data_IF_251681421691
#
_entry.id   IF_251681421691
#
_cell.length_a   1.000
_cell.length_b   1.000
_cell.length_c   1.000
_cell.angle_alpha   90.00
_cell.angle_beta   90.00
_cell.angle_gamma   90.00
#
_symmetry.space_group_name_H-M   'P 1'
#
loop_
_entity.id
_entity.type
_entity.pdbx_description
1 polymer ?
#
# COMPACT_ATOMS: atom_id res chain seq x y z
N UNK A 1 10.79 92.43 15.78
CA UNK A 1 12.02 91.07 15.35
C UNK A 1 12.57 91.20 13.65
N UNK A 2 12.84 92.14 12.94
CA UNK A 2 14.23 91.91 12.66
C UNK A 2 14.32 90.71 11.53
N UNK A 3 14.61 91.25 10.59
CA UNK A 3 15.47 90.87 9.11
C UNK A 3 15.15 90.00 8.37
N UNK A 4 15.08 90.05 6.58
CA UNK A 4 16.23 90.86 5.98
C UNK A 4 16.95 89.97 4.94
N UNK A 5 16.83 90.10 3.69
CA UNK A 5 17.31 89.33 2.81
C UNK A 5 17.57 87.76 2.40
N UNK A 6 17.61 87.67 0.95
CA UNK A 6 18.10 88.05 -0.19
C UNK A 6 17.65 86.68 -1.66
N UNK A 7 17.47 87.34 -2.53
CA UNK A 7 17.30 87.02 -3.95
C UNK A 7 18.49 85.65 -3.92
N UNK A 8 17.87 84.85 -5.52
CA UNK A 8 19.19 84.01 -6.19
C UNK A 8 19.12 82.80 -6.76
N UNK A 9 18.73 82.84 -8.49
CA UNK A 9 18.86 81.56 -8.90
C UNK A 9 20.27 80.98 -8.81
N UNK A 10 20.42 79.62 -8.85
CA UNK A 10 21.43 78.29 -9.45
C UNK A 10 20.56 77.38 -9.70
N UNK A 11 20.62 76.98 -10.89
CA UNK A 11 21.15 76.26 -11.89
C UNK A 11 21.92 74.67 -11.22
N UNK A 12 22.05 73.44 -11.88
CA UNK A 12 21.89 72.55 -12.42
C UNK A 12 22.82 71.68 -11.49
N UNK A 13 22.38 70.40 -11.23
CA UNK A 13 22.63 69.29 -10.14
C UNK A 13 22.69 67.93 -10.86
N UNK A 14 22.91 67.20 -12.00
CA UNK A 14 22.89 65.91 -12.26
C UNK A 14 23.48 65.08 -10.89
N UNK A 15 22.39 63.94 -10.90
CA UNK A 15 22.37 62.84 -9.71
C UNK A 15 21.77 61.89 -10.75
N UNK A 16 23.11 61.06 -11.13
CA UNK A 16 22.42 60.03 -11.63
C UNK A 16 21.92 59.06 -10.82
N UNK A 17 20.69 58.74 -10.65
CA UNK A 17 19.80 58.17 -10.09
C UNK A 17 19.81 56.11 -10.73
N UNK A 18 20.85 55.58 -9.56
CA UNK A 18 20.98 54.12 -9.67
C UNK A 18 19.99 53.67 -9.76
N UNK A 19 19.61 52.57 -11.28
CA UNK A 19 18.77 51.48 -11.44
C UNK A 19 19.00 50.41 -10.42
N UNK A 20 17.72 50.09 -9.38
CA UNK A 20 17.49 48.98 -8.70
C UNK A 20 17.52 47.98 -9.53
N UNK A 21 19.10 47.08 -9.54
CA UNK A 21 19.00 45.90 -9.36
C UNK A 21 17.61 44.75 -8.99
N UNK A 22 16.46 44.67 -9.82
CA UNK A 22 15.85 43.88 -8.75
C UNK A 22 16.64 42.51 -9.56
N UNK A 23 16.89 41.81 -8.42
CA UNK A 23 17.31 40.93 -8.04
C UNK A 23 15.99 40.20 -7.68
N UNK A 24 14.92 39.75 -8.92
CA UNK A 24 14.17 38.43 -8.53
C UNK A 24 14.37 37.53 -7.70
N UNK A 25 14.34 37.15 -6.58
CA UNK A 25 14.26 35.62 -6.02
C UNK A 25 13.43 34.88 -7.02
N UNK A 26 13.84 34.21 -7.74
CA UNK A 26 13.52 33.17 -8.28
C UNK A 26 13.31 31.95 -7.19
N UNK A 27 11.93 31.98 -6.41
CA UNK A 27 10.94 31.03 -5.81
C UNK A 27 11.19 30.07 -7.07
N UNK A 28 12.07 28.84 -6.47
CA UNK A 28 11.74 27.97 -6.79
C UNK A 28 10.92 26.92 -6.36
N UNK A 29 9.30 27.72 -6.35
CA UNK A 29 8.26 27.13 -5.98
C UNK A 29 8.19 25.25 -6.37
N UNK A 30 9.25 24.37 -5.98
CA UNK A 30 8.64 23.12 -5.98
C UNK A 30 7.39 23.11 -5.76
N UNK A 31 6.63 22.73 -6.27
CA UNK A 31 5.08 22.61 -6.64
C UNK A 31 4.62 21.46 -5.35
N UNK A 32 4.48 22.36 -4.07
CA UNK A 32 3.70 21.50 -2.46
C UNK A 32 2.26 21.24 -3.19
N UNK A 33 1.95 21.27 -4.51
CA UNK A 33 0.15 21.39 -4.05
C UNK A 33 -0.50 19.80 -4.27
N UNK A 34 0.48 18.91 -4.76
CA UNK A 34 -0.44 17.08 -4.87
C UNK A 34 0.04 16.62 -3.59
N UNK A 35 -0.60 17.32 -2.20
CA UNK A 35 0.26 17.14 -1.01
C UNK A 35 -0.76 15.51 -0.29
N UNK A 36 -0.07 15.11 0.90
CA UNK A 36 0.02 14.29 1.63
C UNK A 36 -1.99 14.28 2.14
N UNK A 37 -2.70 14.86 2.03
CA UNK A 37 -4.14 15.59 2.35
C UNK A 37 -5.25 14.54 1.51
N UNK A 38 -4.84 14.23 0.47
CA UNK A 38 -5.30 13.02 -0.30
C UNK A 38 -5.10 11.53 0.05
N UNK A 39 -3.66 11.41 0.47
CA UNK A 39 -3.22 10.27 1.00
C UNK A 39 -3.94 9.76 2.50
N UNK A 40 -3.79 10.37 3.33
CA UNK A 40 -4.18 10.27 4.93
C UNK A 40 -5.37 10.37 4.55
N UNK A 41 -6.34 10.91 3.84
CA UNK A 41 -7.92 10.75 3.81
C UNK A 41 -8.73 10.21 3.10
N UNK A 42 -7.93 9.03 2.08
CA UNK A 42 -8.20 8.04 1.57
C UNK A 42 -7.74 6.89 2.75
N UNK A 43 -6.46 6.90 3.40
CA UNK A 43 -5.83 6.13 4.39
C UNK A 43 -6.89 5.90 5.67
N UNK A 44 -7.24 7.27 5.93
CA UNK A 44 -8.30 7.22 7.27
C UNK A 44 -9.93 6.40 6.85
N UNK A 45 -10.40 6.59 5.58
CA UNK A 45 -11.14 6.22 5.10
C UNK A 45 -11.59 4.72 5.51
N UNK A 46 -9.92 3.87 4.30
CA UNK A 46 -10.48 2.50 4.38
C UNK A 46 -10.22 2.15 5.84
N UNK A 47 -9.31 2.84 6.60
CA UNK A 47 -9.21 1.89 7.84
C UNK A 47 -10.20 2.26 8.92
N UNK A 48 -11.35 3.58 8.58
CA UNK A 48 -12.01 3.75 9.37
C UNK A 48 -13.54 2.65 9.29
N UNK A 49 -13.33 2.41 7.43
CA UNK A 49 -14.45 1.42 7.20
C UNK A 49 -13.61 0.17 6.85
N UNK A 50 -12.95 -0.71 6.75
CA UNK A 50 -12.20 -1.71 7.97
C UNK A 50 -12.56 -2.03 9.45
N UNK A 51 -12.48 -0.65 10.14
CA UNK A 51 -12.70 -0.83 11.64
C UNK A 51 -14.07 -1.14 11.73
N UNK A 52 -15.22 -0.63 11.10
CA UNK A 52 -16.52 -0.23 11.47
C UNK A 52 -17.01 -1.88 11.62
N UNK A 53 -16.25 -2.90 10.98
CA UNK A 53 -16.68 -4.24 10.64
C UNK A 53 -15.99 -5.28 11.52
N UNK A 54 -15.41 -4.76 12.69
CA UNK A 54 -14.88 -5.51 13.70
C UNK A 54 -15.99 -6.06 14.28
N UNK A 55 -16.06 -7.65 14.48
CA UNK A 55 -16.99 -8.42 15.33
C UNK A 55 -17.73 -9.59 14.13
N UNK A 56 -17.79 -9.05 12.84
CA UNK A 56 -18.33 -9.93 11.20
C UNK A 56 -17.36 -10.91 11.60
N UNK A 57 -18.34 -12.15 11.75
CA UNK A 57 -17.53 -13.68 11.69
C UNK A 57 -16.65 -13.59 10.32
N UNK A 58 -16.01 -14.56 10.26
CA UNK A 58 -15.25 -15.03 8.71
C UNK A 58 -16.38 -16.00 8.35
N UNK A 59 -16.15 -15.91 6.70
CA UNK A 59 -16.99 -16.69 6.41
C UNK A 59 -15.94 -16.88 4.77
N UNK A 60 -15.61 -18.14 4.72
CA UNK A 60 -14.93 -18.27 3.42
C UNK A 60 -15.67 -17.89 2.19
N UNK A 61 -14.55 -17.09 1.45
CA UNK A 61 -15.23 -16.37 -0.02
C UNK A 61 -16.14 -15.77 0.20
N UNK A 62 -16.65 -15.35 1.79
CA UNK A 62 -17.66 -13.91 2.01
C UNK A 62 -17.60 -12.62 1.59
N UNK A 63 -17.98 -11.95 1.43
CA UNK A 63 -18.20 -10.16 1.30
C UNK A 63 -17.31 -9.60 0.18
N UNK A 64 -16.68 -8.65 0.24
CA UNK A 64 -16.84 -7.65 -0.93
C UNK A 64 -16.54 -6.06 -1.07
N UNK A 65 -16.59 -5.57 -2.09
CA UNK A 65 -16.94 -3.87 -1.94
C UNK A 65 -18.44 -3.61 -1.27
N UNK A 66 -20.03 -4.21 -1.58
CA UNK A 66 -20.35 -3.81 -0.29
C UNK A 66 -20.74 -4.24 1.05
N UNK A 67 -19.91 -5.10 1.50
CA UNK A 67 -20.37 -5.72 2.84
C UNK A 67 -19.96 -6.85 3.10
N UNK A 68 -20.26 -7.06 4.10
CA UNK A 68 -20.31 -8.89 4.13
C UNK A 68 -21.44 -9.56 3.61
N UNK A 69 -21.37 -10.71 3.01
CA UNK A 69 -21.72 -11.41 2.45
C UNK A 69 -22.25 -13.21 2.82
N UNK A 70 -22.90 -13.72 2.46
CA UNK A 70 -22.44 -15.33 2.67
C UNK A 70 -21.60 -16.02 1.27
N UNK A 71 -20.61 -16.62 2.26
CA UNK A 71 -19.45 -17.38 1.09
C UNK A 71 -20.30 -18.23 0.56
N UNK A 72 -19.01 -19.56 0.12
CA UNK A 72 -19.07 -20.26 -0.44
C UNK A 72 -18.37 -21.56 0.15
N UNK A 73 -18.59 -23.09 -0.12
CA UNK A 73 -18.28 -23.98 0.63
C UNK A 73 -18.85 -24.03 2.40
N UNK A 74 -17.57 -23.86 3.26
CA UNK A 74 -18.04 -23.76 4.34
C UNK A 74 -18.74 -22.28 5.01
N UNK A 75 -18.41 -21.05 4.32
CA UNK A 75 -19.14 -20.01 4.69
C UNK A 75 -20.53 -19.50 3.84
N UNK A 76 -21.28 -21.11 2.99
CA UNK A 76 -22.41 -20.44 3.01
C UNK A 76 -23.71 -19.98 3.73
N UNK A 77 -23.41 -20.71 4.90
CA UNK A 77 -24.58 -20.46 5.98
C UNK A 77 -23.73 -19.18 6.58
N UNK A 78 -22.95 -18.83 6.72
CA UNK A 78 -22.12 -17.44 7.48
C UNK A 78 -22.09 -16.45 6.61
N UNK A 79 -22.79 -15.18 6.67
CA UNK A 79 -22.85 -13.71 6.66
C UNK A 79 -21.75 -13.21 7.13
N UNK A 80 -20.65 -12.77 6.24
CA UNK A 80 -19.36 -12.75 6.34
C UNK A 80 -18.35 -11.79 5.77
N UNK A 81 -16.59 -11.94 6.23
CA UNK A 81 -16.41 -11.44 5.62
C UNK A 81 -15.17 -13.04 5.35
N UNK A 82 -14.45 -13.17 4.53
CA UNK A 82 -12.90 -13.57 4.49
C UNK A 82 -11.68 -12.25 4.48
N UNK A 83 -10.66 -12.78 4.62
CA UNK A 83 -9.02 -12.14 4.38
C UNK A 83 -9.40 -10.80 3.02
N UNK A 84 -9.38 -11.10 2.20
CA UNK A 84 -9.39 -10.37 0.90
C UNK A 84 -10.55 -9.66 0.50
N UNK A 85 -11.83 -10.08 0.87
CA UNK A 85 -13.10 -9.69 0.96
C UNK A 85 -13.61 -8.00 1.72
N UNK A 86 -12.51 -8.59 2.98
CA UNK A 86 -12.55 -7.58 4.22
C UNK A 86 -11.86 -6.21 3.45
N UNK A 87 -10.82 -6.49 2.76
CA UNK A 87 -9.65 -5.79 2.10
C UNK A 87 -10.79 -4.71 1.00
N UNK A 88 -11.19 -5.63 -0.01
CA UNK A 88 -12.26 -4.93 -0.90
C UNK A 88 -13.13 -4.11 -0.20
N UNK A 89 -13.78 -4.16 0.21
CA UNK A 89 -14.29 -3.54 1.41
C UNK A 89 -13.99 -2.16 1.41
N UNK A 90 -12.73 -2.26 2.36
CA UNK A 90 -12.27 -1.07 3.25
C UNK A 90 -11.94 -0.29 1.53
N UNK A 91 -11.10 -0.66 0.98
CA UNK A 91 -10.49 0.33 -0.34
C UNK A 91 -11.45 0.61 -1.27
N UNK A 92 -12.89 0.07 -0.92
CA UNK A 92 -13.62 0.39 -2.31
C UNK A 92 -14.54 1.78 -1.63
N UNK A 93 -14.02 1.60 -0.24
CA UNK A 93 -14.83 3.33 0.14
C UNK A 93 -13.91 4.51 -0.07
N UNK A 94 -12.65 4.43 -0.41
CA UNK A 94 -11.69 5.20 -1.29
C UNK A 94 -11.68 4.96 -2.61
N UNK A 95 -12.84 4.61 -3.22
CA UNK A 95 -13.32 4.50 -4.87
C UNK A 95 -11.98 3.27 -5.46
N UNK A 96 -11.24 2.34 -4.62
CA UNK A 96 -10.34 1.89 -5.15
C UNK A 96 -11.09 0.55 -5.46
N UNK A 97 -10.73 0.06 -6.84
CA UNK A 97 -11.38 -1.45 -7.26
C UNK A 97 -10.12 -2.47 -6.84
N UNK A 98 -10.21 -3.37 -5.70
CA UNK A 98 -8.81 -4.07 -5.66
C UNK A 98 -9.42 -5.38 -6.30
N UNK A 99 -8.48 -6.56 -6.75
CA UNK A 99 -8.44 -7.64 -7.48
C UNK A 99 -8.99 -8.75 -5.97
N UNK A 100 -9.86 -9.99 -6.17
CA UNK A 100 -10.44 -10.61 -4.84
C UNK A 100 -9.52 -11.66 -4.21
N UNK A 101 -8.46 -11.67 -5.15
CA UNK A 101 -7.19 -12.68 -4.71
C UNK A 101 -6.64 -12.26 -3.96
N UNK A 102 -5.91 -12.25 -2.61
CA UNK A 102 -4.82 -11.58 -2.14
C UNK A 102 -3.59 -12.09 -2.60
N UNK A 103 -3.24 -12.84 -3.36
CA UNK A 103 -1.58 -12.89 -4.38
C UNK A 103 -1.56 -11.85 -6.01
N UNK A 104 -2.83 -11.84 -6.51
CA UNK A 104 -3.42 -10.88 -7.26
C UNK A 104 -3.05 -9.60 -6.64
N UNK A 105 -3.42 -9.09 -5.47
CA UNK A 105 -3.28 -7.51 -4.98
C UNK A 105 -1.52 -7.33 -4.78
N UNK A 106 -1.08 -8.66 -4.19
CA UNK A 106 0.53 -8.66 -4.14
C UNK A 106 1.44 -8.41 -5.20
N UNK A 107 0.77 -9.05 -6.26
CA UNK A 107 1.68 -8.95 -7.51
C UNK A 107 1.16 -7.24 -8.35
N UNK A 108 -0.02 -7.18 -8.48
CA UNK A 108 0.08 -5.18 -8.60
C UNK A 108 0.46 -4.52 -8.55
N UNK A 109 0.19 -4.54 -6.56
CA UNK A 109 0.12 -3.40 -5.71
C UNK A 109 2.17 -2.99 -5.73
N UNK A 110 2.39 -1.47 -5.29
CA UNK A 110 3.95 -1.37 -4.81
C UNK A 110 4.27 -1.97 -3.27
N UNK A 111 5.63 -2.60 -4.38
CA UNK A 111 6.19 -3.42 -2.79
C UNK A 111 6.91 -2.18 -1.62
N UNK A 112 6.60 -2.66 -0.29
CA UNK A 112 7.39 -1.74 0.95
C UNK A 112 8.02 -2.72 1.84
N UNK A 113 9.31 -2.07 1.92
CA UNK A 113 10.05 -2.95 2.95
C UNK A 113 9.21 -2.90 4.13
N UNK A 114 9.25 -3.84 5.20
CA UNK A 114 8.42 -3.89 6.68
C UNK A 114 8.69 -2.10 7.56
N UNK A 115 10.37 -2.16 7.14
CA UNK A 115 10.52 -0.87 7.98
C UNK A 115 10.18 0.59 7.19
N UNK A 116 9.33 0.33 6.44
CA UNK A 116 8.69 1.16 5.53
C UNK A 116 7.39 1.80 5.94
N UNK A 117 6.84 0.69 6.18
CA UNK A 117 5.53 0.18 6.59
C UNK A 117 4.34 1.43 7.24
N UNK A 118 3.58 1.38 6.60
CA UNK A 118 2.62 3.13 6.52
C UNK A 118 1.19 2.32 7.08
N UNK A 119 0.49 3.27 7.80
CA UNK A 119 -1.20 3.08 7.97
C UNK A 119 -1.43 2.97 6.65
N UNK A 120 -2.30 2.01 6.50
CA UNK A 120 -3.08 1.96 5.15
C UNK A 120 -2.19 0.23 4.11
N UNK A 121 -0.69 0.24 4.54
CA UNK A 121 -0.16 -0.66 3.41
C UNK A 121 -0.59 -2.12 4.19
N UNK A 122 -0.48 -2.88 2.96
CA UNK A 122 -1.47 -4.50 3.05
C UNK A 122 0.02 -5.39 3.63
N UNK A 123 -0.52 -6.32 4.69
CA UNK A 123 0.31 -7.18 4.73
C UNK A 123 -0.15 -8.43 4.24
N UNK A 124 0.66 -8.89 3.61
CA UNK A 124 0.40 -10.69 3.10
C UNK A 124 0.92 -11.93 3.78
N UNK A 125 0.57 -13.24 4.07
CA UNK A 125 0.73 -14.00 3.99
C UNK A 125 0.90 -15.39 3.39
N UNK A 126 1.80 -16.43 3.51
CA UNK A 126 2.07 -17.13 2.24
C UNK A 126 2.82 -16.97 1.03
N UNK A 127 3.11 -17.98 0.27
CA UNK A 127 4.38 -18.10 -0.78
C UNK A 127 3.25 -17.27 -1.71
N UNK A 128 4.20 -15.77 -2.09
CA UNK A 128 3.70 -14.86 -3.29
C UNK A 128 2.01 -14.02 -2.81
N UNK A 129 1.77 -14.21 -1.34
CA UNK A 129 1.16 -13.34 -0.75
C UNK A 129 -0.32 -14.18 -1.30
N UNK A 130 -0.57 -15.65 -1.06
CA UNK A 130 -1.63 -16.39 -1.59
C UNK A 130 -2.67 -16.93 -0.67
N UNK A 131 -2.20 -16.84 0.52
CA UNK A 131 -2.32 -17.37 1.75
C UNK A 131 -3.93 -16.42 2.73
N UNK A 132 -3.08 -14.99 3.32
CA UNK A 132 -3.53 -14.42 3.38
C UNK A 132 -3.44 -12.71 3.66
N UNK A 133 -4.36 -11.81 3.66
CA UNK A 133 -3.81 -10.14 3.69
C UNK A 133 -4.60 -9.83 4.89
N UNK A 134 -4.06 -8.88 5.23
CA UNK A 134 -4.39 -7.93 6.27
C UNK A 134 -4.42 -6.46 6.05
N UNK A 135 -4.67 -5.50 6.69
CA UNK A 135 -4.35 -3.99 6.56
C UNK A 135 -3.35 -3.49 7.61
N UNK A 136 -2.35 -2.79 7.60
CA UNK A 136 -1.76 -2.66 8.72
C UNK A 136 -2.31 -1.49 9.42
N UNK A 137 -2.55 -1.29 10.70
CA UNK A 137 -2.66 -0.04 10.87
C UNK A 137 -2.08 1.12 11.78
N UNK A 138 -0.55 0.53 12.00
CA UNK A 138 0.76 1.43 12.23
C UNK A 138 0.81 0.68 13.92
N UNK A 139 2.35 0.94 14.57
CA UNK A 139 2.39 0.75 15.77
C UNK A 139 2.50 -1.09 16.14
N UNK A 140 2.53 -1.95 14.97
CA UNK A 140 2.79 -3.09 14.89
C UNK A 140 1.91 -4.03 15.53
N UNK A 141 0.14 -2.81 14.91
CA UNK A 141 -0.70 -3.68 14.76
C UNK A 141 -1.72 -3.41 13.39
N UNK A 142 -2.03 -4.81 13.03
CA UNK A 142 -3.27 -5.16 11.98
C UNK A 142 -4.73 -4.98 12.18
N UNK A 143 -5.34 -5.25 11.02
CA UNK A 143 -6.70 -5.23 10.91
C UNK A 143 -6.59 -6.66 10.22
N UNK A 144 -7.29 -7.73 10.44
CA UNK A 144 -6.96 -9.42 9.68
C UNK A 144 -8.67 -9.52 9.96
N UNK A 145 -9.07 -10.63 9.35
CA UNK A 145 -9.87 -11.69 10.16
C UNK A 145 -9.51 -12.92 9.73
N UNK A 146 -9.88 -13.33 11.29
CA UNK A 146 -9.73 -14.44 12.27
C UNK A 146 -10.84 -15.42 12.09
N UNK A 147 -11.58 -15.75 13.41
CA UNK A 147 -12.33 -16.01 13.62
C UNK A 147 -13.69 -15.16 13.45
N UNK A 148 -13.33 -13.96 13.55
CA UNK A 148 -14.21 -12.71 13.29
C UNK A 148 -13.07 -11.66 13.13
N UNK A 149 -13.66 -10.60 12.25
CA UNK A 149 -13.16 -9.22 12.30
C UNK A 149 -12.29 -8.77 13.29
N UNK A 150 -11.01 -8.42 13.59
CA UNK A 150 -10.78 -8.17 14.47
C UNK A 150 -9.21 -7.40 14.24
N UNK A 151 -8.88 -6.81 15.38
CA UNK A 151 -7.34 -6.07 15.46
C UNK A 151 -6.43 -6.92 16.25
N UNK A 152 -5.38 -7.31 15.87
CA UNK A 152 -4.01 -8.11 16.49
C UNK A 152 -2.89 -8.09 16.37
N UNK A 153 -1.78 -7.65 16.90
CA UNK A 153 -0.50 -7.53 16.73
C UNK A 153 0.18 -8.15 15.50
N UNK A 154 0.94 -7.55 14.43
CA UNK A 154 1.37 -7.75 13.02
C UNK A 154 2.18 -9.13 13.56
N UNK A 155 2.02 -10.26 13.33
CA UNK A 155 2.48 -11.61 13.01
C UNK A 155 3.33 -11.75 11.75
N UNK A 156 5.01 -12.18 12.37
CA UNK A 156 5.84 -11.70 11.09
C UNK A 156 6.22 -13.19 10.28
N UNK A 157 5.74 -14.55 11.37
CA UNK A 157 5.66 -16.05 10.48
C UNK A 157 4.63 -16.02 9.43
N UNK A 158 5.47 -16.46 8.18
CA UNK A 158 4.92 -17.12 6.99
C UNK A 158 4.68 -15.76 6.43
N UNK A 159 4.72 -14.50 6.88
CA UNK A 159 4.43 -12.84 6.51
C UNK A 159 5.75 -12.60 5.15
N UNK A 160 5.07 -12.34 4.24
CA UNK A 160 6.15 -11.76 2.92
C UNK A 160 6.83 -10.75 3.20
N UNK A 161 8.07 -10.86 2.27
CA UNK A 161 9.10 -9.97 2.51
C UNK A 161 8.64 -8.62 2.20
N UNK A 162 7.83 -8.66 1.50
CA UNK A 162 7.20 -6.97 1.65
C UNK A 162 5.90 -6.85 2.05
N UNK A 163 5.47 -5.64 2.33
CA UNK A 163 4.09 -5.18 2.47
C UNK A 163 3.65 -4.59 0.78
N UNK A 164 2.71 -3.82 0.89
CA UNK A 164 1.91 -3.35 -0.62
C UNK A 164 1.42 -2.10 0.03
N UNK A 165 1.39 -1.26 -0.55
CA UNK A 165 0.86 0.22 -0.76
C UNK A 165 -0.06 0.63 -2.18
N UNK A 166 -1.31 0.98 -1.50
CA UNK A 166 -2.22 1.02 -2.81
C UNK A 166 -2.82 2.31 -2.90
N UNK A 167 -1.86 3.74 -2.03
CA UNK A 167 -2.93 4.61 -1.97
C UNK A 167 -1.61 5.92 -2.39
N UNK A 168 -0.35 5.79 -2.19
CA UNK A 168 0.66 6.93 -2.09
C UNK A 168 1.44 7.34 -3.59
N UNK A 169 1.76 8.39 -3.40
CA UNK A 169 2.53 9.17 -4.81
C UNK A 169 3.66 7.73 -4.87
N UNK A 170 4.47 7.56 -6.00
CA UNK A 170 5.32 6.09 -6.21
C UNK A 170 6.34 6.51 -5.00
N UNK A 171 6.83 5.57 -4.17
CA UNK A 171 8.19 5.72 -3.34
C UNK A 171 9.37 4.95 -3.70
N UNK A 172 9.13 5.65 -5.04
CA UNK A 172 10.65 5.37 -6.20
C UNK A 172 12.10 6.31 -5.12
N UNK A 173 13.00 5.48 -4.35
CA UNK A 173 14.49 6.26 -4.25
C UNK A 173 14.77 7.36 -5.05
N UNK A 174 14.81 8.44 -4.05
CA UNK A 174 15.00 9.62 -4.88
C UNK A 174 16.54 9.70 -5.11
N UNK A 175 16.71 8.86 -6.57
CA UNK A 175 17.81 8.90 -7.02
C UNK A 175 18.33 9.93 -8.01
N UNK A 176 17.58 11.40 -7.76
CA UNK A 176 17.59 12.58 -8.46
C UNK A 176 18.73 13.80 -8.21
N UNK A 177 19.72 13.28 -7.11
CA UNK A 177 20.47 14.39 -6.54
C UNK A 177 21.56 14.00 -6.88
N UNK A 178 22.12 12.83 -8.14
CA UNK A 178 23.52 13.23 -8.72
C UNK A 178 23.42 13.31 -9.77
N UNK A 179 22.31 13.64 -10.48
CA UNK A 179 22.48 14.33 -11.72
C UNK A 179 22.60 16.17 -11.59
N UNK A 180 22.08 16.70 -10.57
CA UNK A 180 22.52 18.43 -10.80
C UNK A 180 24.08 18.64 -10.01
N UNK A 181 24.11 17.97 -9.66
CA UNK A 181 26.48 18.21 -9.11
C UNK A 181 27.21 17.95 -9.95
N UNK A 182 26.62 17.08 -11.21
CA UNK A 182 28.03 16.46 -12.32
C UNK A 182 27.50 17.52 -13.63
N UNK A 183 26.99 18.90 -13.25
CA UNK A 183 26.83 19.81 -14.41
C UNK A 183 27.37 21.08 -13.85
N UNK A 184 27.86 21.53 -12.26
CA UNK A 184 28.81 22.47 -12.10
C UNK A 184 30.45 22.31 -12.37
N UNK A 185 31.01 21.23 -12.70
CA UNK A 185 32.40 21.56 -12.93
C UNK A 185 32.73 20.86 -14.14
N UNK A 186 33.35 21.91 -14.75
CA UNK A 186 33.85 21.92 -16.30
C UNK A 186 33.60 22.74 -17.04
N UNK A 187 34.32 23.70 -17.42
CA UNK A 187 34.58 24.33 -18.36
C UNK A 187 35.64 25.29 -18.13
N UNK A 188 36.67 24.80 -19.07
CA UNK A 188 37.81 25.88 -19.02
C UNK A 188 37.93 26.16 -20.97
N UNK A 189 38.07 27.28 -21.49
CA UNK A 189 38.10 27.80 -22.81
C UNK A 189 39.39 27.16 -23.13
N UNK A 190 39.38 27.27 -24.68
CA UNK A 190 40.11 27.66 -25.63
C UNK A 190 40.57 26.55 -26.70
N UNK A 191 40.52 26.74 -27.83
CA UNK A 191 41.76 26.97 -29.09
C UNK A 191 41.33 25.62 -29.87
N UNK A 192 40.78 25.74 -31.25
CA UNK A 192 40.48 25.29 -32.58
C UNK A 192 42.18 25.45 -33.04
N UNK A 193 43.12 24.47 -33.75
CA UNK A 193 42.56 24.13 -35.16
C UNK A 193 42.62 23.28 -35.95
N UNK A 194 42.27 24.19 -37.70
CA UNK A 194 42.04 22.66 -38.43
C UNK A 194 43.28 22.26 -39.19
N UNK A 195 42.97 20.90 -40.47
CA UNK A 195 43.37 20.39 -40.98
C UNK A 195 43.45 18.57 -41.00
N UNK A 196 42.77 17.73 -41.14
CA UNK A 196 42.86 17.83 -42.74
C UNK A 196 43.47 16.21 -43.40
N UNK A 197 42.35 15.30 -43.43
CA UNK A 197 43.04 14.09 -44.54
C UNK A 197 41.40 13.18 -44.35
N UNK A 198 41.19 12.58 -45.54
CA UNK A 198 40.23 11.51 -46.11
C UNK A 198 41.85 10.65 -46.36
N UNK A 199 41.64 9.20 -46.48
CA UNK A 199 40.87 8.41 -47.83
C UNK A 199 40.40 6.95 -47.19
N UNK A 200 39.08 6.09 -47.38
CA UNK A 200 38.80 5.16 -48.38
C UNK A 200 39.34 3.63 -47.29
N UNK A 201 38.50 2.86 -47.57
CA UNK A 201 37.86 2.18 -47.39
C UNK A 201 37.45 1.03 -47.10
N UNK A 202 36.20 0.66 -47.89
CA UNK A 202 36.17 -0.31 -48.46
C UNK A 202 35.31 -1.92 -47.44
N UNK A 203 34.43 -2.55 -48.15
CA UNK A 203 33.17 -3.25 -46.90
C UNK A 203 33.71 -4.80 -46.98
N UNK A 204 32.81 -5.65 -47.29
CA UNK A 204 31.52 -5.83 -46.90
C UNK A 204 30.87 -7.01 -46.02
N UNK A 205 29.24 -6.89 -46.04
CA UNK A 205 28.52 -8.16 -45.49
C UNK A 205 28.64 -8.80 -44.24
N UNK A 206 26.90 -8.66 -43.92
CA UNK A 206 26.94 -9.84 -42.52
C UNK A 206 25.40 -10.08 -42.17
N UNK A 207 24.41 -10.56 -42.57
CA UNK A 207 23.10 -10.43 -42.18
C UNK A 207 22.93 -11.54 -41.59
N UNK A 208 23.07 -11.83 -40.06
CA UNK A 208 22.58 -12.85 -39.43
C UNK A 208 21.14 -12.84 -39.00
N UNK A 209 20.57 -13.88 -38.62
CA UNK A 209 18.95 -14.20 -38.58
C UNK A 209 18.59 -14.59 -37.18
N UNK A 210 16.85 -13.95 -37.02
CA UNK A 210 16.70 -14.29 -35.70
C UNK A 210 16.52 -15.70 -35.60
N UNK A 211 16.45 -16.04 -33.93
CA UNK A 211 16.70 -17.08 -33.31
C UNK A 211 15.14 -16.98 -32.89
N UNK A 212 13.87 -17.82 -33.48
CA UNK A 212 12.74 -18.39 -33.11
C UNK A 212 13.13 -19.35 -31.83
N UNK A 213 12.68 -19.60 -30.85
CA UNK A 213 12.33 -20.45 -29.85
C UNK A 213 11.24 -22.00 -29.94
N UNK A 214 11.71 -22.68 -30.03
CA UNK A 214 10.96 -23.76 -30.36
C UNK A 214 9.52 -24.26 -28.71
N UNK A 215 8.32 -24.72 -29.27
CA UNK A 215 7.14 -25.05 -28.32
C UNK A 215 7.36 -26.22 -27.64
N UNK A 216 7.55 -26.36 -26.34
CA UNK A 216 7.59 -27.18 -25.68
C UNK A 216 6.43 -28.18 -25.75
N UNK A 217 6.22 -29.10 -26.36
CA UNK A 217 5.07 -30.25 -26.20
C UNK A 217 5.24 -30.87 -24.87
N UNK A 218 3.63 -30.65 -24.51
CA UNK A 218 3.83 -31.66 -22.98
C UNK A 218 2.97 -33.12 -23.52
N UNK A 219 3.83 -34.20 -23.48
CA UNK A 219 3.14 -35.33 -23.15
C UNK A 219 2.48 -35.77 -21.95
N UNK A 220 0.69 -36.37 -22.28
CA UNK A 220 -0.27 -36.52 -21.41
C UNK A 220 0.31 -38.25 -21.06
N UNK A 221 0.22 -37.66 -19.61
CA UNK A 221 0.55 -38.85 -18.54
C UNK A 221 -0.80 -39.29 -18.40
N UNK A 222 -1.01 -40.18 -18.69
CA UNK A 222 -2.65 -41.22 -17.76
C UNK A 222 -1.95 -41.57 -16.99
N UNK A 223 -2.79 -41.64 -15.53
CA UNK A 223 -2.21 -42.56 -14.46
C UNK A 223 -3.34 -43.03 -13.94
N UNK A 224 -3.45 -44.03 -13.83
CA UNK A 224 -4.22 -44.94 -13.64
C UNK A 224 -5.04 -44.69 -12.15
N UNK A 225 -6.27 -44.78 -11.91
CA UNK A 225 -6.79 -44.94 -10.73
C UNK A 225 -6.07 -46.38 -10.20
N UNK A 226 -5.34 -45.92 -8.84
CA UNK A 226 -5.09 -46.83 -7.49
C UNK A 226 -6.03 -46.61 -6.24
N UNK A 227 -7.16 -47.52 -6.19
CA UNK A 227 -8.23 -46.93 -5.23
C UNK A 227 -7.40 -47.95 -3.87
N UNK A 228 -6.61 -47.26 -3.15
CA UNK A 228 -6.43 -47.76 -1.50
C UNK A 228 -7.74 -47.56 -0.57
N UNK A 229 -8.28 -47.99 -0.68
CA UNK A 229 -9.18 -49.00 0.76
C UNK A 229 -8.57 -48.47 1.83
N UNK A 230 -8.73 -46.88 2.48
CA UNK A 230 -8.21 -46.87 4.19
C UNK A 230 -9.04 -47.13 4.91
N UNK A 231 -9.40 -48.22 5.20
CA UNK A 231 -9.88 -48.86 6.51
C UNK A 231 -9.47 -48.16 8.11
N UNK A 232 -10.57 -47.11 8.08
CA UNK A 232 -10.49 -46.71 9.57
C UNK A 232 -11.14 -47.05 10.63
N UNK A 233 -10.56 -47.52 11.53
CA UNK A 233 -11.26 -47.75 13.20
C UNK A 233 -11.71 -46.81 13.80
N UNK A 234 -13.13 -46.61 13.81
CA UNK A 234 -13.64 -46.62 14.57
C UNK A 234 -13.56 -46.32 16.15
N UNK A 235 -12.84 -45.09 16.60
CA UNK A 235 -12.93 -45.12 18.02
C UNK A 235 -13.19 -43.90 18.74
N UNK A 236 -14.84 -43.52 18.44
CA UNK A 236 -15.11 -42.35 19.05
C UNK A 236 -15.60 -42.91 20.68
N UNK A 237 -14.84 -42.48 21.34
CA UNK A 237 -14.73 -42.61 22.71
C UNK A 237 -15.53 -40.90 23.43
N UNK A 238 -17.07 -40.92 23.87
CA UNK A 238 -17.74 -40.07 25.02
C UNK A 238 -16.92 -39.45 25.68
N UNK A 239 -17.01 -37.62 26.15
CA UNK A 239 -16.64 -37.99 27.22
C UNK A 239 -17.84 -37.43 28.01
N UNK A 240 -17.46 -37.77 29.72
CA UNK A 240 -18.54 -38.18 30.81
C UNK A 240 -19.44 -36.87 30.63
N UNK A 241 -20.64 -36.73 31.22
CA UNK A 241 -21.22 -35.54 31.97
C UNK A 241 -20.74 -35.06 32.69
N UNK A 242 -20.07 -33.88 33.22
CA UNK A 242 -19.80 -33.33 34.17
C UNK A 242 -21.19 -33.01 35.36
N UNK A 243 -21.24 -33.64 36.97
CA UNK A 243 -22.18 -33.33 37.23
C UNK A 243 -22.95 -31.91 37.70
N UNK A 244 -24.24 -31.48 37.89
CA UNK A 244 -24.73 -30.87 37.96
C UNK A 244 -24.16 -30.58 39.74
N UNK A 245 -24.01 -29.30 40.61
CA UNK A 245 -23.80 -29.10 41.49
C UNK A 245 -25.60 -28.57 41.55
N UNK A 246 -26.21 -28.73 42.86
CA UNK A 246 -27.64 -28.01 42.72
C UNK A 246 -27.35 -26.72 43.80
N UNK A 247 -27.72 -25.56 43.57
CA UNK A 247 -27.37 -24.66 44.08
C UNK A 247 -28.85 -24.39 44.80
N UNK A 248 -28.81 -23.98 46.29
CA UNK A 248 -29.91 -23.67 46.58
C UNK A 248 -30.85 -22.74 46.40
N UNK A 249 -32.17 -23.28 46.48
CA UNK A 249 -33.40 -21.91 46.12
C UNK A 249 -33.67 -21.48 47.61
N UNK A 250 -33.21 -20.40 47.88
CA UNK A 250 -34.32 -19.51 48.91
C UNK A 250 -35.63 -19.32 48.45
N UNK A 251 -36.46 -19.77 49.50
CA UNK A 251 -37.70 -19.49 49.14
C UNK A 251 -37.97 -18.12 50.08
N UNK A 252 -38.52 -16.73 49.74
CA UNK A 252 -38.75 -15.65 50.58
C UNK A 252 -40.32 -16.36 51.23
N UNK A 253 -40.27 -16.67 52.46
CA UNK A 253 -42.07 -16.27 53.35
C UNK A 253 -41.90 -14.86 53.18
N UNK A 254 -42.93 -14.23 52.42
CA UNK A 254 -43.72 -13.05 52.95
C UNK A 254 -44.66 -13.27 53.80
N UNK A 255 -44.72 -12.85 54.66
CA UNK A 255 -45.97 -12.37 55.98
C UNK A 255 -46.93 -11.75 55.14
N UNK A 256 -47.93 -11.45 55.31
CA UNK A 256 -48.87 -11.01 55.71
C UNK A 256 -49.69 -10.98 56.69
N UNK A 257 -50.13 -9.71 57.21
CA UNK A 257 -50.79 -9.56 58.36
C UNK A 257 -52.00 -8.64 57.80
N UNK A 258 -52.94 -9.24 57.92
CA UNK A 258 -54.50 -8.80 57.68
C UNK A 258 -54.43 -8.50 58.86
N UNK A 259 -55.38 -7.52 59.01
CA UNK A 259 -56.33 -6.76 60.17
C UNK A 259 -57.81 -6.76 59.69
#
# INVERSE_FOLDING_TARGET
>A
MKRSMKSGSFAIGLAMMLAPMVAAPGLAAADPATRPVDYQQITDVVIARGLSQRGVPFSWAGGGISGPTRGTGTGINTVGFDASGLIQYAYAGAGLKLPRSSGQMYKVGQKVLPQQARKGDLIFYGPEGTQSVALYLGKGQMLEVGDVVQVSPVRTNGMTPYLVGFSGPSRRPSNRRRSSQRRSSKRPSSKRPSKGARPTGAGPTGAGPASARPASARPAASLRHRALTLTVPLAFSPPKPASCFPLLSARSRRLVWVN
#
